data_IF_051567256392
#
_entry.id   IF_051567256392
#
_cell.length_a   1.000
_cell.length_b   1.000
_cell.length_c   1.000
_cell.angle_alpha   90.00
_cell.angle_beta   90.00
_cell.angle_gamma   90.00
#
_symmetry.space_group_name_H-M   'P 1'
#
loop_
_entity.id
_entity.type
_entity.pdbx_description
1 polymer ?
#
# COMPACT_ATOMS: atom_id res chain seq x y z
N UNK A 1 -7.29 57.71 -4.14
CA UNK A 1 -6.26 59.18 -3.43
C UNK A 1 -5.37 58.90 -2.99
N UNK A 2 -4.27 59.02 -2.73
CA UNK A 2 -3.07 59.05 -1.68
C UNK A 2 -2.95 57.89 -0.44
N UNK A 3 -1.85 56.96 -1.00
CA UNK A 3 -0.50 57.12 -0.70
C UNK A 3 -0.23 57.71 0.75
N UNK A 4 0.69 56.88 1.68
CA UNK A 4 1.36 57.48 2.70
C UNK A 4 2.55 56.36 2.72
N UNK A 5 4.07 55.84 2.40
CA UNK A 5 5.21 56.30 2.66
C UNK A 5 6.04 55.89 4.33
N UNK A 6 6.68 54.64 4.16
CA UNK A 6 8.05 55.10 4.17
C UNK A 6 8.41 55.34 5.65
N UNK A 7 9.38 54.56 6.55
CA UNK A 7 10.62 54.82 6.85
C UNK A 7 11.24 53.45 7.29
N UNK A 8 12.54 53.34 6.92
CA UNK A 8 13.82 52.43 7.56
C UNK A 8 14.87 53.36 8.09
N UNK A 9 15.49 53.20 8.81
CA UNK A 9 17.05 53.39 9.56
C UNK A 9 16.78 52.82 10.70
N UNK A 10 18.12 52.53 11.81
CA UNK A 10 19.57 52.25 10.86
C UNK A 10 20.46 51.66 11.87
N UNK A 11 21.26 51.36 11.57
CA UNK A 11 22.51 50.17 12.06
C UNK A 11 23.19 50.84 13.57
N UNK A 12 23.54 50.18 14.33
CA UNK A 12 24.77 50.31 15.24
C UNK A 12 25.27 49.10 15.84
N UNK A 13 26.56 48.61 15.30
CA UNK A 13 27.32 47.66 16.17
C UNK A 13 28.43 48.42 17.40
N UNK A 14 28.88 47.96 18.44
CA UNK A 14 30.48 48.17 19.05
C UNK A 14 29.84 47.11 20.40
N UNK A 15 30.63 45.79 20.28
CA UNK A 15 31.95 45.93 20.24
C UNK A 15 32.81 45.67 21.69
N UNK A 16 33.24 45.09 23.05
CA UNK A 16 34.36 44.62 23.50
C UNK A 16 33.64 45.61 24.87
N UNK A 17 33.78 45.08 26.03
CA UNK A 17 34.48 44.83 27.09
C UNK A 17 34.89 43.35 27.96
N UNK A 18 36.50 43.06 28.04
CA UNK A 18 36.81 42.35 28.58
C UNK A 18 37.03 42.54 30.30
N UNK A 19 36.65 41.05 30.75
CA UNK A 19 37.17 41.36 32.30
C UNK A 19 37.45 40.01 32.74
N UNK A 20 38.66 39.92 33.08
CA UNK A 20 39.35 38.53 33.53
C UNK A 20 39.28 38.49 35.21
N UNK A 21 38.86 37.51 35.65
CA UNK A 21 39.02 37.22 36.87
C UNK A 21 38.59 35.74 37.15
N UNK A 22 39.49 35.03 37.74
CA UNK A 22 39.85 33.79 37.90
C UNK A 22 39.29 33.64 39.62
N UNK A 23 39.41 32.40 40.22
CA UNK A 23 39.01 31.59 40.09
C UNK A 23 38.26 31.04 41.52
N UNK A 24 37.08 30.61 41.70
CA UNK A 24 36.53 29.99 42.43
C UNK A 24 36.07 28.71 42.42
N UNK A 25 36.82 27.95 42.98
CA UNK A 25 36.68 26.43 43.33
C UNK A 25 35.34 25.82 43.83
N UNK A 26 34.42 25.55 43.35
CA UNK A 26 33.81 24.97 44.38
C UNK A 26 33.29 23.65 43.28
N UNK A 27 32.92 22.66 44.33
CA UNK A 27 32.43 21.45 43.84
C UNK A 27 31.63 20.94 42.80
N UNK A 28 31.59 20.48 41.94
CA UNK A 28 30.93 19.66 40.64
C UNK A 28 29.89 18.56 41.23
N UNK A 29 28.73 19.22 41.03
CA UNK A 29 27.66 18.20 41.42
C UNK A 29 27.75 17.39 39.71
N UNK A 30 27.30 15.99 39.89
CA UNK A 30 27.52 15.06 38.92
C UNK A 30 26.44 15.64 37.57
N UNK A 31 27.22 15.25 36.68
CA UNK A 31 26.15 15.81 35.57
C UNK A 31 24.88 14.47 35.36
N UNK A 32 23.98 15.04 35.64
CA UNK A 32 22.70 14.18 35.10
C UNK A 32 22.68 14.38 33.55
N UNK A 33 22.71 12.93 33.08
CA UNK A 33 22.63 13.03 31.76
C UNK A 33 21.51 13.64 30.65
N UNK A 34 21.83 14.18 30.27
CA UNK A 34 20.48 14.89 29.29
C UNK A 34 19.95 13.33 29.08
N UNK A 35 18.41 13.77 28.94
CA UNK A 35 17.65 12.37 28.06
C UNK A 35 17.79 12.20 26.87
N UNK A 36 19.00 11.10 26.43
CA UNK A 36 18.86 10.44 25.01
C UNK A 36 17.76 10.49 24.15
N UNK A 37 17.21 11.80 23.71
CA UNK A 37 16.54 12.03 22.11
C UNK A 37 15.72 10.92 21.75
N UNK A 38 15.12 10.22 22.32
CA UNK A 38 14.91 8.84 21.66
C UNK A 38 14.80 9.00 20.39
N UNK A 39 15.34 8.12 19.81
CA UNK A 39 15.72 8.01 18.00
C UNK A 39 14.47 7.90 17.33
N UNK A 40 14.27 8.62 16.61
CA UNK A 40 12.95 8.79 16.02
C UNK A 40 13.01 7.73 15.36
N UNK A 41 12.17 6.77 15.09
CA UNK A 41 12.04 5.18 14.70
C UNK A 41 11.94 6.20 12.74
N UNK A 42 13.33 4.88 12.50
CA UNK A 42 13.30 5.02 10.79
C UNK A 42 11.84 5.09 10.51
N UNK A 43 11.68 6.30 9.94
CA UNK A 43 10.00 6.51 9.46
C UNK A 43 10.27 5.17 8.38
N UNK A 44 9.36 3.93 8.61
CA UNK A 44 9.62 2.63 7.53
C UNK A 44 9.12 3.23 6.25
N UNK A 45 10.34 2.62 5.39
CA UNK A 45 9.47 3.29 3.98
C UNK A 45 8.40 2.82 3.86
N UNK A 46 7.33 3.63 2.99
CA UNK A 46 6.08 2.99 2.61
C UNK A 46 6.45 2.00 1.68
N UNK A 47 7.24 1.61 1.20
CA UNK A 47 7.69 0.32 0.22
C UNK A 47 8.05 -0.97 1.32
N UNK A 48 8.15 -1.38 2.79
CA UNK A 48 8.79 -2.39 3.10
C UNK A 48 7.93 -3.52 2.86
N UNK A 49 7.38 -3.50 1.98
CA UNK A 49 7.02 -4.84 1.02
C UNK A 49 7.97 -5.57 0.48
N UNK A 50 9.22 -4.95 0.24
CA UNK A 50 10.49 -5.33 0.22
C UNK A 50 10.75 -6.67 0.92
N UNK A 51 10.80 -6.50 2.66
CA UNK A 51 10.96 -7.45 3.22
C UNK A 51 10.18 -9.01 3.71
N UNK A 52 8.95 -8.42 2.86
CA UNK A 52 7.61 -9.21 2.82
C UNK A 52 7.70 -10.28 1.60
N UNK A 53 8.60 -9.45 0.76
CA UNK A 53 8.92 -10.35 -0.48
C UNK A 53 10.09 -10.68 -0.56
N UNK A 54 11.15 -10.54 0.28
CA UNK A 54 12.30 -11.25 0.71
C UNK A 54 12.12 -12.52 1.81
N UNK A 55 10.45 -12.76 2.31
CA UNK A 55 10.73 -13.36 3.24
C UNK A 55 9.92 -14.43 2.49
N UNK A 56 9.05 -13.64 1.98
CA UNK A 56 8.39 -14.92 0.72
C UNK A 56 8.72 -14.92 -0.56
N UNK A 57 10.13 -14.81 -1.47
CA UNK A 57 10.04 -14.41 -2.65
C UNK A 57 9.11 -15.33 -3.80
N UNK A 58 8.82 -14.48 -4.95
CA UNK A 58 7.68 -14.89 -5.70
C UNK A 58 8.48 -16.16 -6.61
N UNK A 59 7.72 -17.32 -7.12
CA UNK A 59 8.56 -18.25 -8.16
C UNK A 59 8.85 -18.80 -7.28
N UNK A 60 9.17 -18.91 -5.48
CA UNK A 60 10.35 -19.83 -4.85
C UNK A 60 9.03 -20.70 -4.22
N UNK A 61 9.28 -21.86 -3.16
CA UNK A 61 8.56 -22.76 -2.54
C UNK A 61 7.90 -21.79 -1.42
N UNK A 62 6.73 -21.99 -0.56
CA UNK A 62 6.04 -21.66 0.22
C UNK A 62 7.00 -22.14 1.55
N UNK A 63 7.66 -21.54 2.33
CA UNK A 63 8.23 -21.66 3.47
C UNK A 63 7.48 -22.34 4.46
N UNK A 64 7.62 -23.41 5.36
CA UNK A 64 7.19 -24.03 6.49
C UNK A 64 6.54 -22.90 7.27
N UNK A 65 5.23 -22.62 7.49
CA UNK A 65 4.86 -21.68 8.48
C UNK A 65 3.77 -22.40 9.64
N UNK A 66 3.89 -22.12 10.94
CA UNK A 66 2.74 -22.99 11.41
C UNK A 66 1.68 -22.08 10.95
N UNK A 67 0.66 -22.55 11.88
CA UNK A 67 -0.70 -21.78 12.03
C UNK A 67 -0.45 -20.08 12.74
N UNK A 68 -1.75 -19.34 12.41
CA UNK A 68 -1.71 -18.18 13.02
C UNK A 68 -2.38 -18.07 14.40
N UNK A 69 -3.17 -19.47 14.41
CA UNK A 69 -3.55 -19.56 15.78
C UNK A 69 -2.82 -20.24 16.90
N UNK A 70 -1.72 -20.83 16.58
CA UNK A 70 -0.22 -21.47 17.37
C UNK A 70 0.49 -20.13 17.74
N UNK A 71 0.67 -19.30 16.50
CA UNK A 71 1.64 -17.95 17.28
C UNK A 71 0.92 -16.43 17.93
N UNK A 72 -0.43 -16.79 17.91
CA UNK A 72 -0.92 -15.50 18.56
C UNK A 72 -0.57 -15.46 19.78
N UNK A 73 -0.44 -14.00 19.48
CA UNK A 73 -0.23 -13.19 21.52
C UNK A 73 -0.93 -13.25 22.46
N UNK A 74 -0.96 -14.23 23.49
CA UNK A 74 -1.97 -14.17 24.28
C UNK A 74 -3.03 -12.99 25.05
N UNK A 75 -3.83 -13.27 23.91
CA UNK A 75 -5.25 -11.89 24.30
C UNK A 75 -5.17 -11.09 22.97
N UNK A 76 -4.39 -10.83 21.64
CA UNK A 76 -4.22 -9.92 20.63
C UNK A 76 -4.54 -10.44 19.63
N UNK A 77 -4.47 -9.53 18.64
CA UNK A 77 -4.69 -9.40 17.34
C UNK A 77 -3.68 -10.01 16.35
N UNK A 78 -2.51 -9.80 17.20
CA UNK A 78 -0.77 -9.33 17.01
C UNK A 78 -0.33 -10.77 17.29
N UNK A 79 0.69 -11.49 16.14
CA UNK A 79 0.90 -13.12 16.09
C UNK A 79 2.58 -12.68 16.49
N UNK A 80 3.61 -13.66 16.83
CA UNK A 80 5.17 -13.40 17.83
C UNK A 80 5.93 -13.38 16.11
N UNK A 81 5.66 -14.72 15.60
CA UNK A 81 6.13 -14.91 14.01
C UNK A 81 5.25 -14.66 12.38
N UNK A 82 5.92 -15.09 11.37
CA UNK A 82 5.19 -15.10 10.12
C UNK A 82 4.51 -16.59 10.63
N UNK A 83 3.11 -16.76 9.97
CA UNK A 83 2.18 -17.56 10.22
C UNK A 83 1.50 -17.53 8.95
N UNK A 84 0.67 -19.18 8.74
CA UNK A 84 -0.14 -18.72 7.50
C UNK A 84 -1.63 -19.83 7.92
N UNK A 85 -2.51 -19.12 7.94
CA UNK A 85 -3.47 -20.09 7.62
C UNK A 85 -4.16 -20.43 5.89
N UNK A 86 -4.74 -21.85 6.26
CA UNK A 86 -5.61 -21.90 4.59
C UNK A 86 -6.58 -21.02 4.58
N UNK A 87 -7.35 -20.34 3.47
CA UNK A 87 -8.23 -19.50 3.26
C UNK A 87 -8.93 -20.87 2.66
N UNK A 88 -10.45 -20.57 2.86
CA UNK A 88 -11.68 -21.55 2.66
C UNK A 88 -11.53 -21.72 0.62
N UNK A 89 -10.55 -20.88 0.21
CA UNK A 89 -10.54 -21.84 -1.13
C UNK A 89 -9.35 -22.56 -1.43
N UNK A 90 -9.71 -23.64 -1.89
CA UNK A 90 -9.11 -24.87 -2.86
C UNK A 90 -7.33 -24.65 -2.38
N UNK A 91 -6.93 -24.52 -1.15
CA UNK A 91 -5.85 -24.41 -0.65
C UNK A 91 -4.82 -23.25 -1.83
N UNK A 92 -5.42 -22.42 -2.71
CA UNK A 92 -4.58 -21.55 -3.51
C UNK A 92 -4.33 -20.40 -2.80
N UNK A 93 -4.97 -19.96 -1.92
CA UNK A 93 -4.98 -18.87 -1.16
C UNK A 93 -4.65 -19.30 0.37
N UNK A 94 -3.60 -18.30 1.08
CA UNK A 94 -3.42 -18.65 1.89
C UNK A 94 -3.38 -16.99 3.07
N UNK A 95 -3.97 -16.78 4.24
CA UNK A 95 -3.53 -16.01 4.70
C UNK A 95 -2.07 -16.08 5.23
N UNK A 96 -1.54 -14.99 5.24
CA UNK A 96 -0.30 -14.63 6.10
C UNK A 96 -0.26 -13.71 7.34
N UNK A 97 -0.69 -13.97 8.34
CA UNK A 97 -0.05 -13.32 9.38
C UNK A 97 1.45 -12.91 9.37
N UNK A 98 1.51 -11.63 9.73
CA UNK A 98 3.04 -11.11 10.27
C UNK A 98 2.90 -10.17 11.54
N UNK A 99 4.18 -10.32 12.09
CA UNK A 99 4.41 -9.34 13.45
C UNK A 99 4.41 -8.01 13.29
N UNK A 100 3.57 -7.36 13.77
CA UNK A 100 3.05 -5.69 14.28
C UNK A 100 4.33 -5.21 13.59
N UNK A 101 5.54 -5.62 14.13
CA UNK A 101 7.07 -5.40 13.99
C UNK A 101 7.54 -5.21 12.38
N UNK A 102 7.24 -6.23 11.46
CA UNK A 102 7.72 -6.43 10.22
C UNK A 102 6.47 -6.61 9.15
N UNK A 103 4.92 -5.68 9.80
CA UNK A 103 4.43 -5.13 8.64
C UNK A 103 4.65 -4.34 7.78
N UNK A 104 4.38 -3.92 6.64
CA UNK A 104 4.76 -2.73 5.92
C UNK A 104 3.72 -1.76 5.73
N UNK A 105 4.34 -0.66 6.03
CA UNK A 105 3.44 0.81 6.69
C UNK A 105 1.85 0.93 5.98
N UNK A 106 2.17 0.75 4.15
CA UNK A 106 0.89 0.73 3.43
C UNK A 106 -0.12 -0.36 3.64
N UNK A 107 0.31 -1.69 4.49
CA UNK A 107 -0.43 -3.06 5.30
C UNK A 107 -1.59 -2.55 5.99
N UNK A 108 -2.95 -2.08 5.28
CA UNK A 108 -3.95 -2.29 5.97
C UNK A 108 -4.55 -3.59 6.75
N UNK A 109 -4.64 -3.56 7.71
CA UNK A 109 -4.71 -5.00 9.16
C UNK A 109 -3.54 -5.88 9.19
N UNK A 110 -3.72 -6.85 10.19
CA UNK A 110 -2.72 -8.19 10.27
C UNK A 110 -2.06 -9.06 9.83
N UNK A 111 -3.13 -8.65 7.99
CA UNK A 111 -2.64 -10.16 7.01
C UNK A 111 -2.83 -9.70 5.94
N UNK A 112 -1.31 -10.11 5.22
CA UNK A 112 -1.58 -10.49 3.81
C UNK A 112 -2.21 -11.63 3.18
N UNK A 113 -2.37 -12.12 1.90
CA UNK A 113 -2.59 -13.35 0.94
C UNK A 113 -1.70 -13.71 0.30
N UNK A 114 -1.41 -14.64 0.21
CA UNK A 114 -0.56 -15.36 -0.67
C UNK A 114 -1.74 -16.27 -1.95
N UNK A 115 -0.95 -16.31 -3.02
CA UNK A 115 -1.64 -17.11 -4.18
C UNK A 115 -0.18 -18.57 -4.20
N UNK A 116 -0.46 -19.08 -3.95
CA UNK A 116 -0.12 -20.25 -4.16
C UNK A 116 -0.45 -21.36 -5.53
N UNK A 117 0.94 -21.63 -6.30
CA UNK A 117 0.90 -22.68 -7.46
C UNK A 117 1.91 -23.24 -7.09
N UNK A 118 1.33 -24.96 -6.73
CA UNK A 118 2.01 -26.31 -6.78
C UNK A 118 2.81 -26.16 -5.38
N UNK A 119 3.00 -25.37 -4.59
CA UNK A 119 3.69 -25.30 -2.75
C UNK A 119 4.14 -24.27 -3.46
N UNK A 120 4.45 -23.55 -4.46
CA UNK A 120 5.43 -22.03 -5.21
C UNK A 120 4.76 -20.87 -4.81
N UNK A 121 4.70 -19.63 -3.93
CA UNK A 121 4.39 -18.44 -4.18
C UNK A 121 4.00 -17.70 -4.94
N UNK A 122 3.25 -18.26 -5.68
CA UNK A 122 2.65 -17.85 -6.97
C UNK A 122 2.48 -15.67 -7.38
N UNK A 123 1.57 -15.18 -5.79
CA UNK A 123 1.61 -13.75 -5.67
C UNK A 123 1.49 -13.56 -4.39
N UNK A 124 1.36 -12.07 -4.31
CA UNK A 124 1.07 -11.63 -2.65
C UNK A 124 0.29 -10.38 -2.70
N UNK A 125 -0.91 -10.50 -1.80
CA UNK A 125 -1.70 -9.59 -2.07
C UNK A 125 -1.69 -8.57 -0.65
N UNK A 126 -1.09 -7.38 -0.83
CA UNK A 126 -1.16 -6.57 0.27
C UNK A 126 -2.30 -5.44 0.87
N UNK A 127 -3.40 -5.66 1.50
CA UNK A 127 -4.42 -4.82 1.53
C UNK A 127 -4.16 -3.38 2.21
N UNK A 128 -4.85 -2.30 1.34
CA UNK A 128 -4.02 -1.16 1.68
C UNK A 128 -5.27 -0.56 2.28
N UNK A 129 -5.97 0.49 2.86
CA UNK A 129 -6.81 1.50 3.03
C UNK A 129 -7.33 2.35 1.84
N UNK A 130 -7.68 1.43 0.56
CA UNK A 130 -7.93 1.80 -0.61
C UNK A 130 -7.83 3.52 -0.98
N UNK A 131 -8.38 4.32 -1.52
CA UNK A 131 -8.56 5.76 -1.89
C UNK A 131 -7.78 6.43 -0.33
N UNK A 132 -7.98 6.65 0.53
CA UNK A 132 -7.15 6.75 1.73
C UNK A 132 -5.52 7.16 1.55
N UNK A 133 -5.21 5.72 1.24
CA UNK A 133 -4.24 5.67 1.29
C UNK A 133 -3.02 5.81 -0.84
N UNK A 134 -3.67 5.79 -1.34
CA UNK A 134 -3.65 5.44 -3.00
C UNK A 134 -1.82 6.63 -3.46
N UNK A 135 -2.80 7.46 -3.15
CA UNK A 135 -1.08 8.49 -3.83
C UNK A 135 0.12 7.82 -2.78
N UNK A 136 -0.18 7.94 -1.45
CA UNK A 136 1.42 7.28 -1.02
C UNK A 136 1.84 5.97 -1.59
N UNK A 137 1.16 4.95 -1.54
CA UNK A 137 1.24 3.77 -2.24
C UNK A 137 1.92 4.11 -3.72
N UNK A 138 1.18 4.52 -4.69
CA UNK A 138 1.40 4.86 -5.58
C UNK A 138 2.94 5.91 -5.87
N UNK A 139 3.09 6.41 -4.95
CA UNK A 139 4.73 7.27 -4.74
C UNK A 139 5.50 6.22 -4.37
N UNK A 140 5.63 5.56 -3.42
CA UNK A 140 6.26 4.42 -2.59
C UNK A 140 6.51 3.52 -3.74
N UNK A 141 5.39 3.06 -4.44
CA UNK A 141 5.82 2.06 -5.68
C UNK A 141 6.21 2.67 -6.90
N UNK A 142 6.25 3.81 -7.27
CA UNK A 142 6.89 4.38 -8.16
C UNK A 142 8.30 4.35 -7.76
N UNK A 143 8.70 5.35 -6.34
CA UNK A 143 10.65 5.02 -6.34
C UNK A 143 11.37 4.28 -6.16
N UNK A 144 10.32 2.39 -6.35
CA UNK A 144 10.87 1.58 -5.87
C UNK A 144 11.22 0.96 -7.39
N UNK A 145 10.13 1.14 -8.42
CA UNK A 145 9.88 0.12 -9.21
C UNK A 145 9.67 0.95 -10.58
N UNK A 146 10.15 2.71 -10.80
CA UNK A 146 9.89 3.62 -11.63
C UNK A 146 8.90 3.91 -11.95
N UNK A 147 8.33 4.11 -13.03
CA UNK A 147 7.29 4.86 -14.22
C UNK A 147 6.47 3.57 -14.51
N UNK A 148 4.87 3.31 -13.52
CA UNK A 148 3.84 2.45 -14.09
C UNK A 148 4.20 2.56 -15.69
N UNK A 149 4.23 0.78 -16.19
CA UNK A 149 3.77 0.76 -17.88
C UNK A 149 2.24 0.69 -17.94
N UNK A 150 0.98 0.88 -17.06
CA UNK A 150 0.09 1.40 -17.57
C UNK A 150 -0.20 1.90 -15.88
N UNK A 151 -1.38 3.18 -16.41
CA UNK A 151 -2.13 3.99 -15.45
C UNK A 151 -3.21 4.30 -16.29
N UNK A 152 -4.36 4.16 -15.47
CA UNK A 152 -5.72 4.66 -15.27
C UNK A 152 -6.71 5.57 -14.44
N UNK A 153 -7.33 5.90 -14.55
CA UNK A 153 -8.00 6.08 -13.80
C UNK A 153 -9.92 6.18 -13.92
N UNK A 154 -10.13 6.08 -12.50
CA UNK A 154 -12.00 5.39 -13.06
C UNK A 154 -12.41 6.16 -11.30
N UNK A 155 -13.95 6.44 -11.84
CA UNK A 155 -14.80 7.11 -10.96
C UNK A 155 -15.43 5.78 -9.68
N UNK A 156 -15.01 6.24 -8.21
CA UNK A 156 -15.66 5.62 -7.46
C UNK A 156 -16.44 5.79 -6.57
N UNK A 157 -17.46 5.33 -6.15
CA UNK A 157 -18.28 5.92 -5.35
C UNK A 157 -18.51 5.87 -4.14
N UNK A 158 -17.84 6.46 -2.99
CA UNK A 158 -17.66 6.41 -1.20
C UNK A 158 -19.02 5.64 -0.69
N UNK A 159 -19.07 4.87 -0.01
CA UNK A 159 -19.85 4.84 1.20
C UNK A 159 -21.00 5.89 1.48
N UNK A 160 -20.33 7.28 1.64
CA UNK A 160 -21.07 8.69 1.64
C UNK A 160 -21.80 8.96 0.56
N UNK A 161 -21.54 8.31 -0.33
CA UNK A 161 -22.53 8.90 -1.29
C UNK A 161 -21.68 10.00 -2.81
N UNK A 162 -20.28 10.01 -2.00
CA UNK A 162 -19.73 10.72 -2.98
C UNK A 162 -18.71 10.02 -3.86
N UNK A 163 -18.40 10.64 -4.93
CA UNK A 163 -17.53 10.16 -6.05
C UNK A 163 -16.24 10.74 -5.89
N UNK A 164 -15.00 10.02 -6.17
CA UNK A 164 -14.01 10.41 -6.08
C UNK A 164 -13.31 9.87 -7.08
N UNK A 165 -12.12 10.06 -7.73
CA UNK A 165 -11.11 9.85 -8.59
C UNK A 165 -10.34 9.08 -8.21
N UNK A 166 -9.85 7.71 -8.49
CA UNK A 166 -9.01 6.59 -8.03
C UNK A 166 -8.19 6.44 -9.24
N UNK A 167 -6.77 5.88 -8.91
CA UNK A 167 -5.95 5.19 -9.63
C UNK A 167 -5.45 3.82 -9.49
N UNK A 168 -5.75 3.54 -11.05
CA UNK A 168 -4.92 1.90 -11.33
C UNK A 168 -3.53 2.17 -11.68
N UNK A 169 -2.68 1.67 -10.76
CA UNK A 169 -1.48 1.94 -11.97
C UNK A 169 -0.96 0.35 -11.34
N UNK A 170 -0.13 0.12 -12.88
CA UNK A 170 1.05 -1.67 -13.37
C UNK A 170 2.30 -0.99 -13.85
N UNK A 171 2.94 -2.00 -12.56
CA UNK A 171 4.65 -1.82 -13.27
C UNK A 171 4.25 -3.28 -13.41
N UNK A 172 5.38 -3.13 -14.69
CA UNK A 172 5.99 -4.70 -15.18
C UNK A 172 7.62 -5.11 -14.99
N UNK A 173 8.27 -5.48 -14.11
CA UNK A 173 9.42 -5.92 -13.67
C UNK A 173 9.57 -7.63 -14.88
N UNK A 174 10.83 -8.12 -14.96
CA UNK A 174 11.16 -9.14 -15.11
C UNK A 174 10.99 -10.48 -15.42
N UNK A 175 10.46 -10.46 -14.09
CA UNK A 175 10.15 -11.49 -13.04
C UNK A 175 8.21 -11.34 -12.11
N UNK A 176 8.19 -10.14 -12.33
CA UNK A 176 7.02 -9.62 -11.15
C UNK A 176 6.13 -8.66 -11.93
N UNK A 177 5.21 -8.72 -11.78
CA UNK A 177 3.75 -7.54 -11.81
C UNK A 177 3.70 -6.84 -10.54
N UNK A 178 3.40 -6.14 -10.61
CA UNK A 178 2.74 -5.00 -9.17
C UNK A 178 1.58 -4.47 -9.79
N UNK A 179 0.46 -4.34 -9.20
CA UNK A 179 -0.53 -3.92 -9.37
C UNK A 179 -1.39 -3.07 -8.35
N UNK A 180 -1.55 -1.97 -8.19
CA UNK A 180 -2.45 -0.91 -7.16
C UNK A 180 -3.78 -0.76 -7.40
N UNK A 181 -4.47 -0.79 -6.72
CA UNK A 181 -5.92 -0.10 -7.40
C UNK A 181 -6.86 0.22 -5.53
N UNK A 182 -7.94 0.74 -6.01
CA UNK A 182 -8.89 0.43 -4.78
C UNK A 182 -10.34 -0.20 -5.33
N UNK A 183 -10.59 -1.33 -4.17
CA UNK A 183 -11.59 -2.06 -4.82
C UNK A 183 -12.79 -1.17 -5.26
N UNK A 184 -13.17 -1.79 -5.90
CA UNK A 184 -14.64 -0.72 -6.93
C UNK A 184 -15.89 -0.76 -5.90
N UNK A 185 -16.48 -2.18 -5.44
CA UNK A 185 -16.99 -2.35 -4.50
C UNK A 185 -17.09 -1.24 -2.83
N UNK A 186 -15.78 -0.84 -2.98
CA UNK A 186 -15.53 -0.79 -1.31
C UNK A 186 -14.33 0.11 -1.28
N UNK A 187 -14.38 1.25 -1.97
CA UNK A 187 -13.21 2.28 -2.37
C UNK A 187 -11.91 2.77 -1.26
N UNK A 188 -12.55 2.34 0.21
CA UNK A 188 -11.71 2.66 1.14
C UNK A 188 -10.94 1.79 1.66
N UNK A 189 -11.14 0.07 0.57
CA UNK A 189 -10.32 -0.85 0.93
C UNK A 189 -9.54 -0.95 -0.32
N UNK A 190 -8.20 -1.34 -0.56
CA UNK A 190 -7.71 -1.36 -1.56
C UNK A 190 -6.53 -3.01 -1.55
N UNK A 191 -5.71 -3.18 -2.74
CA UNK A 191 -4.70 -3.85 -2.82
C UNK A 191 -3.53 -3.62 -3.55
N UNK A 192 -2.23 -4.24 -3.15
CA UNK A 192 -0.86 -3.97 -4.14
C UNK A 192 -0.75 -5.37 -3.82
N UNK A 193 -0.85 -6.23 -5.37
CA UNK A 193 -0.92 -7.21 -5.91
C UNK A 193 0.72 -7.24 -6.34
N UNK A 194 1.31 -8.42 -6.03
CA UNK A 194 2.93 -8.76 -6.27
C UNK A 194 2.42 -10.03 -7.00
N UNK A 195 2.69 -10.08 -8.72
CA UNK A 195 2.39 -11.65 -9.30
C UNK A 195 3.39 -11.73 -9.98
N UNK A 196 3.97 -13.14 -10.17
CA UNK A 196 5.22 -13.74 -10.61
C UNK A 196 4.67 -13.82 -11.72
N UNK A 197 4.80 -13.23 -12.53
CA UNK A 197 4.44 -12.72 -14.05
C UNK A 197 4.62 -14.34 -14.69
N UNK A 198 5.38 -15.43 -15.08
CA UNK A 198 5.51 -16.63 -15.43
C UNK A 198 3.80 -17.37 -15.19
N UNK A 199 3.40 -17.24 -14.23
CA UNK A 199 2.72 -18.21 -13.57
C UNK A 199 1.12 -17.71 -13.25
N UNK A 200 1.43 -16.74 -12.52
CA UNK A 200 0.27 -16.38 -11.30
C UNK A 200 -0.66 -15.93 -12.43
N UNK A 201 -0.88 -15.35 -13.90
CA UNK A 201 -2.17 -15.17 -14.79
C UNK A 201 -3.00 -16.51 -14.62
N UNK A 202 -2.00 -17.08 -14.90
CA UNK A 202 -2.88 -18.89 -15.60
C UNK A 202 -3.06 -19.47 -14.00
N UNK A 203 -3.21 -18.99 -12.58
CA UNK A 203 -3.58 -19.81 -11.85
C UNK A 203 -4.80 -18.51 -11.11
N UNK A 204 -4.76 -17.10 -11.44
CA UNK A 204 -5.96 -16.16 -11.22
C UNK A 204 -6.92 -16.89 -12.16
N UNK A 205 -7.01 -16.84 -13.41
CA UNK A 205 -7.38 -17.53 -14.54
C UNK A 205 -8.94 -18.84 -13.75
N UNK A 206 -7.53 -19.70 -13.54
CA UNK A 206 -7.83 -21.20 -13.08
C UNK A 206 -9.01 -21.05 -11.99
N UNK A 207 -8.51 -20.01 -11.11
CA UNK A 207 -9.75 -19.43 -9.94
C UNK A 207 -10.71 -18.78 -10.14
N UNK A 208 -10.84 -18.35 -11.34
CA UNK A 208 -11.88 -17.53 -11.85
C UNK A 208 -12.84 -18.69 -12.61
N UNK A 209 -12.37 -19.71 -12.97
CA UNK A 209 -13.07 -20.24 -13.94
C UNK A 209 -13.82 -21.40 -12.89
N UNK A 210 -13.06 -21.60 -11.78
CA UNK A 210 -13.96 -22.60 -10.65
C UNK A 210 -15.13 -21.77 -9.78
N UNK A 211 -14.60 -20.29 -10.02
CA UNK A 211 -16.18 -19.81 -9.20
C UNK A 211 -16.87 -19.44 -10.27
N UNK A 212 -16.59 -18.96 -11.67
CA UNK A 212 -17.54 -18.90 -12.74
C UNK A 212 -16.86 -18.95 -13.91
N UNK A 213 -17.28 -20.30 -14.23
CA UNK A 213 -16.42 -20.98 -15.70
C UNK A 213 -16.77 -20.47 -17.09
N UNK A 214 -18.25 -19.73 -16.87
CA UNK A 214 -18.58 -18.69 -18.00
C UNK A 214 -18.22 -17.44 -17.88
N UNK A 215 -17.41 -16.87 -16.98
CA UNK A 215 -17.65 -15.40 -16.60
C UNK A 215 -16.06 -15.17 -18.27
N UNK A 216 -16.19 -14.01 -18.84
CA UNK A 216 -15.37 -13.43 -19.75
C UNK A 216 -14.01 -13.54 -19.02
N UNK A 217 -13.22 -13.98 -20.17
CA UNK A 217 -11.55 -13.40 -19.76
C UNK A 217 -11.49 -11.83 -19.31
N UNK A 218 -10.18 -11.37 -18.66
CA UNK A 218 -10.97 -10.06 -18.34
C UNK A 218 -9.63 -9.21 -19.60
N UNK A 219 -9.60 -8.22 -20.04
CA UNK A 219 -9.76 -7.87 -21.44
C UNK A 219 -7.88 -6.64 -20.44
N UNK A 220 -6.80 -7.60 -20.76
CA UNK A 220 -5.65 -7.34 -20.35
C UNK A 220 -5.39 -5.48 -20.55
N UNK A 221 -6.06 -5.43 -20.56
CA UNK A 221 -6.12 -3.68 -20.24
C UNK A 221 -6.46 -2.65 -18.55
N UNK A 222 -5.78 -1.88 -18.64
CA UNK A 222 -6.67 -0.61 -17.67
C UNK A 222 -7.91 -0.63 -18.06
N UNK A 223 -9.17 -0.96 -17.99
CA UNK A 223 -9.85 -0.62 -17.67
C UNK A 223 -10.69 -1.07 -17.04
N UNK A 224 -10.92 -1.22 -15.56
CA UNK A 224 -11.79 -1.48 -15.00
C UNK A 224 -13.09 -0.95 -15.28
N UNK A 225 -14.04 -1.83 -15.70
CA UNK A 225 -15.56 -1.69 -15.67
C UNK A 225 -15.82 0.11 -15.35
N UNK A 226 -15.76 0.94 -16.05
CA UNK A 226 -16.83 1.91 -16.57
C UNK A 226 -17.75 0.73 -16.53
N UNK A 227 -19.00 1.12 -15.79
CA UNK A 227 -20.56 0.89 -15.42
C UNK A 227 -21.14 1.34 -17.36
N UNK A 228 -21.76 0.40 -18.10
CA UNK A 228 -22.16 0.40 -19.42
C UNK A 228 -23.36 1.70 -19.09
N UNK A 229 -23.11 2.58 -19.47
CA UNK A 229 -24.46 3.46 -19.19
C UNK A 229 -25.40 3.03 -20.32
N UNK A 230 -26.45 2.57 -19.29
CA UNK A 230 -27.20 1.55 -20.40
C UNK A 230 -27.91 2.99 -21.00
N UNK A 231 -28.01 2.36 -22.54
CA UNK A 231 -28.38 3.40 -23.83
C UNK A 231 -29.83 3.17 -23.49
N UNK A 232 -30.52 4.42 -23.34
CA UNK A 232 -32.09 4.55 -23.12
C UNK A 232 -32.82 4.20 -24.40
N UNK A 233 -33.00 3.20 -24.49
CA UNK A 233 -33.50 2.21 -26.12
C UNK A 233 -35.54 3.08 -25.95
N UNK A 234 -35.09 4.55 -26.37
CA UNK A 234 -36.25 5.37 -26.39
C UNK A 234 -36.93 5.12 -27.87
N UNK A 235 -37.93 3.92 -27.89
CA UNK A 235 -39.11 3.95 -28.88
C UNK A 235 -38.71 4.15 -30.35
N UNK A 236 -39.12 3.31 -31.09
CA UNK A 236 -39.05 3.38 -32.53
C UNK A 236 -39.79 1.91 -33.08
N UNK A 237 -41.55 2.28 -32.92
CA UNK A 237 -42.61 1.63 -33.42
C UNK A 237 -42.02 1.51 -34.72
N UNK A 238 -42.28 0.02 -35.49
CA UNK A 238 -42.11 -0.33 -37.09
C UNK A 238 -43.21 0.46 -37.88
N UNK A 239 -43.49 1.57 -38.85
CA UNK A 239 -44.54 2.05 -39.46
C UNK A 239 -44.19 0.71 -40.77
N UNK A 240 -45.04 0.37 -41.44
CA UNK A 240 -45.36 -0.81 -42.32
C UNK A 240 -45.11 0.60 -43.54
N UNK A 241 -45.21 -0.07 -44.63
CA UNK A 241 -45.90 -0.45 -45.90
C UNK A 241 -45.45 0.87 -46.95
N UNK A 242 -44.66 0.79 -48.19
CA UNK A 242 -45.41 0.69 -49.14
C UNK A 242 -44.22 0.32 -50.35
#
# INVERSE_FOLDING_TARGET
MTRWTRRATTIAALAFSTSLLAPAAFAAPAAKSAPKAASAKAVRDPGDVAALLDAFPLGKPLPKLPSCQDVRAAGGKDVSEYCSDVLESHGRTRSLGGPSAKRPELMDGPQAVLLIDQGNVAGLFVPTRGVDTEQRVFQALSDRYGKPAQEGKAQLKLKSGKTVESLRARWTGPQTIVTMYAIPEEPQNGTVEFLWAPRAGAVMDQMRAEVDPDAPKPASGVAASAPAASGNAGGGKPASRQ
#
